data_IF_760548601267
#
_entry.id   IF_760548601267
#
_cell.length_a   1.000
_cell.length_b   1.000
_cell.length_c   1.000
_cell.angle_alpha   90.00
_cell.angle_beta   90.00
_cell.angle_gamma   90.00
#
_symmetry.space_group_name_H-M   'P 1'
#
loop_
_entity.id
_entity.type
_entity.pdbx_description
1 polymer ?
#
# COMPACT_ATOMS: atom_id res chain seq x y z
N UNK A 1 7.74 -12.00 -4.62
CA UNK A 1 7.08 -11.79 -5.70
C UNK A 1 6.69 -10.14 -4.91
N UNK A 2 6.60 -9.11 -5.77
CA UNK A 2 6.10 -7.67 -5.03
C UNK A 2 4.54 -7.93 -5.53
N UNK A 3 4.01 -6.82 -4.86
CA UNK A 3 2.87 -6.68 -5.06
C UNK A 3 2.25 -6.24 -6.16
N UNK A 4 3.08 -5.66 -7.33
CA UNK A 4 2.38 -5.07 -8.64
C UNK A 4 3.12 -6.50 -9.86
N UNK A 5 3.76 -7.58 -8.99
CA UNK A 5 4.40 -8.24 -10.19
C UNK A 5 2.98 -9.84 -9.97
N UNK A 6 2.02 -10.18 -9.49
CA UNK A 6 1.11 -10.79 -9.01
C UNK A 6 -0.09 -10.40 -10.03
N UNK A 7 -0.13 -9.07 -10.45
CA UNK A 7 -0.86 -8.63 -11.88
C UNK A 7 -0.42 -8.69 -13.69
N UNK A 8 1.49 -9.11 -13.55
CA UNK A 8 2.34 -9.01 -13.86
C UNK A 8 2.28 -7.92 -14.72
N UNK A 9 2.44 -6.94 -14.07
CA UNK A 9 2.91 -5.23 -14.46
C UNK A 9 3.78 -4.67 -14.30
N UNK A 10 4.86 -4.56 -15.14
CA UNK A 10 5.60 -3.75 -14.95
C UNK A 10 5.83 -2.31 -13.92
N UNK A 11 6.73 -2.45 -12.67
CA UNK A 11 7.11 -1.30 -11.54
C UNK A 11 6.97 -0.02 -12.11
N UNK A 12 6.49 0.58 -11.29
CA UNK A 12 6.63 2.08 -11.76
C UNK A 12 7.81 2.34 -11.65
N UNK A 13 8.65 3.51 -12.63
CA UNK A 13 10.13 3.72 -11.83
C UNK A 13 10.34 4.85 -11.13
N UNK A 14 11.41 4.26 -10.05
CA UNK A 14 11.77 5.04 -9.03
C UNK A 14 11.00 4.82 -7.77
N UNK A 15 10.84 6.26 -7.53
CA UNK A 15 10.22 6.20 -5.70
C UNK A 15 8.21 5.70 -5.80
N UNK A 16 7.68 5.61 -7.17
CA UNK A 16 6.44 5.49 -7.74
C UNK A 16 6.54 3.75 -7.62
N UNK A 17 7.39 3.15 -7.61
CA UNK A 17 7.40 1.75 -7.27
C UNK A 17 6.69 1.31 -6.52
N UNK A 18 7.24 2.14 -5.15
CA UNK A 18 6.63 1.47 -3.77
C UNK A 18 4.93 2.13 -3.53
N UNK A 19 5.03 3.05 -4.42
CA UNK A 19 3.36 3.61 -4.29
C UNK A 19 2.30 2.69 -5.03
N UNK A 20 2.99 2.17 -6.28
CA UNK A 20 1.94 1.06 -7.13
C UNK A 20 1.76 -0.14 -6.21
N UNK A 21 3.08 -0.24 -5.56
CA UNK A 21 3.59 -1.37 -4.46
C UNK A 21 2.46 -1.74 -3.36
N UNK A 22 2.26 -0.31 -3.18
CA UNK A 22 1.20 -0.39 -1.66
C UNK A 22 0.01 -0.23 -2.38
N UNK A 23 -0.48 -0.15 -3.11
CA UNK A 23 -1.64 0.22 -4.12
C UNK A 23 -2.24 -1.51 -4.68
N UNK A 24 -1.33 -2.02 -5.45
CA UNK A 24 -1.53 -3.22 -5.67
C UNK A 24 -1.49 -4.42 -4.32
N UNK A 25 -1.05 -4.08 -3.41
CA UNK A 25 -1.95 -4.62 -1.98
C UNK A 25 -3.66 -5.34 -1.86
N UNK A 26 -4.05 -4.07 -2.46
CA UNK A 26 -5.52 -4.92 -2.86
C UNK A 26 -5.64 -5.86 -3.10
N UNK A 27 -6.90 -6.54 -2.88
CA UNK A 27 -7.57 -7.51 -3.40
C UNK A 27 -8.35 -7.24 -4.86
N UNK A 28 -8.67 -8.35 -5.33
CA UNK A 28 -9.60 -8.26 -6.61
C UNK A 28 -10.34 -9.66 -6.55
N UNK A 29 -12.12 -9.30 -5.83
CA UNK A 29 -12.93 -10.35 -5.54
C UNK A 29 -13.13 -11.19 -7.21
N UNK A 30 -13.19 -10.48 -7.95
CA UNK A 30 -13.59 -11.19 -9.28
C UNK A 30 -12.65 -11.61 -9.80
N UNK A 31 -11.59 -11.66 -9.41
CA UNK A 31 -10.59 -12.71 -10.01
C UNK A 31 -9.94 -13.43 -9.06
N UNK A 32 -10.97 -13.95 -7.68
CA UNK A 32 -9.96 -14.91 -6.43
C UNK A 32 -8.57 -14.22 -6.10
N UNK A 33 -8.40 -12.43 -6.32
CA UNK A 33 -7.12 -11.98 -6.21
C UNK A 33 -7.46 -11.66 -4.58
N UNK A 34 -6.86 -12.64 -3.37
CA UNK A 34 -7.13 -12.02 -2.30
C UNK A 34 -6.01 -10.23 -1.98
N UNK A 35 -6.21 -10.01 -1.17
CA UNK A 35 -6.01 -8.89 -0.32
C UNK A 35 -4.50 -9.31 0.64
N UNK A 36 -3.77 -8.61 0.42
CA UNK A 36 -2.54 -8.97 1.23
C UNK A 36 -2.28 -8.58 2.49
N UNK A 37 -3.12 -7.26 2.66
CA UNK A 37 -3.32 -6.88 3.96
C UNK A 37 -3.94 -7.04 5.21
N UNK A 38 -5.19 -8.79 4.40
CA UNK A 38 -5.97 -9.36 5.11
C UNK A 38 -5.58 -9.87 6.66
N UNK A 39 -4.09 -11.06 6.39
CA UNK A 39 -3.30 -11.30 7.19
C UNK A 39 -2.15 -10.72 7.85
N UNK A 40 -1.74 -10.90 8.56
CA UNK A 40 -0.62 -10.55 9.46
C UNK A 40 0.60 -11.04 8.82
N UNK A 41 0.39 -12.26 8.20
CA UNK A 41 1.56 -13.37 7.45
C UNK A 41 1.92 -12.64 6.34
N UNK A 42 0.53 -12.45 5.88
CA UNK A 42 0.71 -11.69 3.83
C UNK A 42 1.14 -10.45 3.53
N UNK A 43 0.84 -9.62 5.12
CA UNK A 43 1.45 -8.40 4.83
C UNK A 43 2.68 -8.09 5.44
N UNK A 44 3.32 -9.15 6.23
CA UNK A 44 4.64 -8.68 6.66
C UNK A 44 5.42 -9.75 5.87
N UNK A 45 4.94 -10.27 4.95
CA UNK A 45 5.70 -11.11 3.91
C UNK A 45 5.83 -9.81 2.55
N UNK A 46 4.37 -9.31 2.35
CA UNK A 46 5.07 -8.08 1.61
C UNK A 46 5.65 -7.25 2.03
N UNK A 47 5.64 -6.39 2.99
CA UNK A 47 6.53 -5.51 3.65
C UNK A 47 8.05 -6.01 3.91
N UNK A 48 8.57 -6.87 4.29
CA UNK A 48 10.06 -7.64 4.20
C UNK A 48 10.79 -7.43 2.39
N UNK A 49 9.48 -7.86 1.51
CA UNK A 49 9.49 -8.00 0.53
C UNK A 49 10.18 -6.82 -0.28
N UNK A 50 9.26 -5.96 0.00
CA UNK A 50 9.69 -4.36 -0.44
C UNK A 50 10.33 -3.49 0.27
N UNK A 51 10.43 -3.86 1.75
CA UNK A 51 11.46 -2.82 2.27
C UNK A 51 12.64 -3.48 3.39
N UNK A 52 13.37 -4.65 2.51
CA UNK A 52 14.04 -5.38 3.71
C UNK A 52 14.91 -4.75 4.83
N UNK A 53 14.64 -5.40 6.41
CA UNK A 53 15.26 -4.75 7.18
C UNK A 53 14.83 -3.56 7.71
N UNK A 54 13.98 -3.07 6.65
CA UNK A 54 13.12 -1.53 7.73
C UNK A 54 12.30 -1.15 8.78
N UNK A 55 11.78 -2.64 8.80
CA UNK A 55 10.59 -2.89 8.82
C UNK A 55 10.36 -4.10 9.75
N UNK A 56 9.59 -3.72 11.28
CA UNK A 56 9.79 -4.94 12.28
C UNK A 56 8.65 -5.87 12.15
N UNK A 57 8.47 -6.78 13.58
CA UNK A 57 6.92 -7.69 13.29
C UNK A 57 6.19 -6.46 13.00
N UNK A 58 5.19 -7.20 12.26
CA UNK A 58 3.57 -6.42 12.41
C UNK A 58 2.99 -7.30 13.08
N UNK A 59 2.12 -6.63 13.76
CA UNK A 59 0.97 -7.41 14.47
C UNK A 59 -0.68 -7.05 13.69
N UNK A 60 -1.50 -7.95 14.70
CA UNK A 60 -2.88 -7.80 14.00
C UNK A 60 -3.39 -6.10 13.95
N UNK A 61 -2.80 -5.37 15.02
CA UNK A 61 -3.16 -3.83 15.21
C UNK A 61 -2.95 -2.90 13.83
N UNK A 62 -1.59 -3.38 13.50
CA UNK A 62 -0.75 -2.08 12.35
C UNK A 62 -1.53 -2.70 10.90
N UNK A 63 -2.77 -3.79 10.69
CA UNK A 63 -3.56 -3.80 9.54
C UNK A 63 -4.37 -2.47 8.98
N UNK A 64 -5.13 -2.02 9.94
CA UNK A 64 -5.71 -1.18 9.38
C UNK A 64 -5.26 0.33 9.61
N UNK A 65 -4.27 0.51 10.20
CA UNK A 65 -3.12 1.43 9.54
C UNK A 65 -2.69 1.24 8.23
N UNK A 66 -2.68 0.27 7.69
CA UNK A 66 -1.56 0.55 6.64
C UNK A 66 -3.01 0.04 5.22
N UNK A 67 -4.24 -0.32 5.35
CA UNK A 67 -4.99 -0.51 4.47
C UNK A 67 -5.66 1.24 4.76
N UNK A 68 -5.89 2.17 6.00
CA UNK A 68 -6.10 3.10 5.66
C UNK A 68 -4.78 4.16 5.39
N UNK A 69 -3.78 4.02 4.65
CA UNK A 69 -2.86 4.32 4.48
C UNK A 69 -2.63 4.12 2.96
N UNK A 70 -3.06 3.16 2.29
CA UNK A 70 -3.34 2.40 0.86
C UNK A 70 -4.65 3.31 0.87
N UNK A 71 -5.94 3.60 1.08
CA UNK A 71 -6.80 4.10 0.85
C UNK A 71 -6.61 5.65 0.63
N UNK A 72 -5.72 6.17 1.43
CA UNK A 72 -4.82 7.86 1.58
C UNK A 72 -3.97 8.17 -0.12
N UNK A 73 -3.26 7.05 -0.07
CA UNK A 73 -2.39 7.62 -1.14
C UNK A 73 -3.31 6.63 -2.73
N UNK A 74 -4.44 6.02 -2.65
CA UNK A 74 -5.30 5.87 -3.43
C UNK A 74 -5.58 7.19 -4.01
N UNK A 75 -6.13 8.51 -3.01
CA UNK A 75 -6.98 9.15 -3.19
C UNK A 75 -5.72 10.28 -3.89
N UNK A 76 -4.98 10.78 -2.91
CA UNK A 76 -3.89 11.71 -3.34
C UNK A 76 -3.28 11.13 -4.70
N UNK A 77 -3.27 10.05 -5.03
CA UNK A 77 -2.63 9.47 -6.75
C UNK A 77 -4.12 10.29 -7.34
N UNK A 78 -5.42 9.96 -7.20
CA UNK A 78 -7.00 10.50 -8.22
C UNK A 78 -6.92 11.99 -7.88
N UNK A 79 -5.56 12.58 -7.31
CA UNK A 79 -6.12 14.13 -6.77
C UNK A 79 -7.19 14.54 -6.04
N UNK A 80 -7.93 13.73 -5.07
CA UNK A 80 -8.71 13.70 -4.62
C UNK A 80 -8.20 14.15 -2.95
N UNK A 81 -7.30 14.21 -3.29
CA UNK A 81 -7.24 15.28 -1.73
C UNK A 81 -7.26 16.45 -1.29
N UNK A 82 -7.96 16.37 -0.26
CA UNK A 82 -8.71 17.72 0.59
C UNK A 82 -8.16 19.01 0.14
N UNK A 83 -9.07 19.58 -0.79
CA UNK A 83 -8.66 21.31 -0.42
C UNK A 83 -8.67 21.77 0.94
N UNK A 84 -7.90 21.77 1.90
CA UNK A 84 -7.53 21.70 2.93
C UNK A 84 -6.74 22.49 3.04
N UNK A 85 -7.10 24.09 2.62
CA UNK A 85 -6.05 25.77 3.05
C UNK A 85 -5.14 25.08 4.67
N UNK A 86 -4.07 24.66 4.07
CA UNK A 86 -3.04 25.70 5.17
C UNK A 86 -3.08 27.44 5.63
N UNK A 87 -3.99 27.51 6.56
CA UNK A 87 -4.37 28.30 7.21
C UNK A 87 -2.81 28.34 8.04
N UNK A 88 -1.82 29.02 7.77
CA UNK A 88 -0.92 29.26 8.72
C UNK A 88 -1.06 30.64 8.52
N UNK A 89 -1.11 31.17 9.91
CA UNK A 89 -1.45 33.03 10.11
C UNK A 89 0.03 32.46 10.59
N UNK A 90 0.86 33.26 10.02
CA UNK A 90 2.17 34.65 10.52
C UNK A 90 2.10 35.16 11.74
#
# INVERSE_FOLDING_TARGET
>A
MSATSRYRLDPAPGGLGLVQDLLNTRGVPAYDVRDLLDTVADAQRWVRMLLPGTVGRLTAADLPALRRLRLDVARAVRGDAATGTAAVTL
#
